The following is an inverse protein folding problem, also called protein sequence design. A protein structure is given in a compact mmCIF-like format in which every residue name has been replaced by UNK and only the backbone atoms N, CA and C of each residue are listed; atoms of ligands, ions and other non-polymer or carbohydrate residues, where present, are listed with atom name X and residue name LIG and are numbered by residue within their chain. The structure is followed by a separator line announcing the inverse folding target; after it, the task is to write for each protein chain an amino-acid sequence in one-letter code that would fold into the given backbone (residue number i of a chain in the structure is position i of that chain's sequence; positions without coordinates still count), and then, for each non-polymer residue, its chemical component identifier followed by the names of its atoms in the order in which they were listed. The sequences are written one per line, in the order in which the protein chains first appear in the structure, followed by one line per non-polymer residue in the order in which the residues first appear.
data_IF_997494998041
#
_entry.id   IF_997494998041
#
_cell.length_a   1.000
_cell.length_b   1.000
_cell.length_c   1.000
_cell.angle_alpha   90.00
_cell.angle_beta   90.00
_cell.angle_gamma   90.00
#
_symmetry.space_group_name_H-M   'P 1'
#
loop_
_entity.id
_entity.type
_entity.pdbx_description
1 polymer ?
#
# COMPACT_ATOMS: atom_id res chain seq x y z
N UNK A 1 11.82 -15.68 13.04
CA UNK A 1 11.74 -14.42 12.07
C UNK A 1 11.68 -14.67 11.06
N UNK A 2 10.63 -14.51 9.86
CA UNK A 2 10.54 -14.46 8.30
C UNK A 2 9.39 -13.77 7.99
N UNK A 3 9.72 -12.65 7.67
CA UNK A 3 8.80 -11.96 7.03
C UNK A 3 8.57 -12.31 5.52
N UNK A 4 6.90 -12.76 5.51
CA UNK A 4 6.78 -13.17 4.10
C UNK A 4 6.18 -12.02 3.61
N UNK A 5 6.31 -10.66 2.84
CA UNK A 5 6.14 -9.55 1.70
C UNK A 5 5.11 -10.40 1.15
N UNK A 6 3.68 -9.95 1.36
CA UNK A 6 2.76 -10.20 0.82
C UNK A 6 2.64 -9.65 -0.64
N UNK A 7 3.17 -9.74 -1.72
CA UNK A 7 2.88 -9.20 -3.00
C UNK A 7 1.17 -9.22 -2.87
N UNK A 8 0.67 -8.00 -3.00
CA UNK A 8 -0.82 -8.09 -3.27
C UNK A 8 -1.01 -8.48 -4.65
N UNK A 9 -1.47 -10.08 -5.21
CA UNK A 9 -1.55 -10.23 -6.41
C UNK A 9 -3.20 -10.10 -6.66
N UNK A 10 -3.77 -8.65 -6.30
CA UNK A 10 -4.98 -8.79 -6.84
C UNK A 10 -5.07 -8.51 -8.04
N UNK A 11 -5.64 -10.01 -8.93
CA UNK A 11 -5.73 -9.97 -10.04
C UNK A 11 -6.99 -8.65 -10.97
N UNK A 12 -6.69 -7.64 -11.69
CA UNK A 12 -7.58 -6.53 -11.81
C UNK A 12 -8.38 -7.18 -12.77
N UNK A 13 -9.10 -7.06 -12.43
CA UNK A 13 -10.23 -7.49 -13.30
C UNK A 13 -10.59 -6.47 -14.06
N UNK A 14 -11.05 -6.40 -15.61
CA UNK A 14 -10.93 -5.64 -16.71
C UNK A 14 -12.00 -4.23 -16.13
N UNK A 15 -11.58 -2.91 -17.08
CA UNK A 15 -12.25 -1.96 -17.08
C UNK A 15 -11.40 -0.77 -17.05
N UNK A 16 -10.18 -0.94 -17.52
CA UNK A 16 -9.69 0.83 -17.39
C UNK A 16 -8.56 0.74 -18.78
N UNK A 17 -9.05 0.00 -19.80
CA UNK A 17 -8.23 -0.05 -21.06
C UNK A 17 -9.10 1.18 -21.68
N UNK A 18 -8.61 2.37 -21.77
CA UNK A 18 -8.13 3.65 -22.58
C UNK A 18 -7.80 4.81 -21.79
N UNK A 19 -6.51 5.27 -21.38
CA UNK A 19 -5.60 6.45 -21.37
C UNK A 19 -4.24 5.94 -21.51
N UNK A 20 -3.83 6.74 -22.68
CA UNK A 20 -2.22 6.72 -22.69
C UNK A 20 -1.14 5.58 -23.26
N UNK A 21 -1.58 5.27 -24.78
CA UNK A 21 -1.17 4.55 -25.44
C UNK A 21 -0.09 5.75 -26.04
N UNK A 22 1.97 5.36 -26.27
CA UNK A 22 2.43 5.36 -26.86
C UNK A 22 3.59 6.61 -26.11
N UNK A 23 3.84 6.41 -25.36
CA UNK A 23 5.48 6.80 -24.86
C UNK A 23 6.47 6.25 -23.63
N UNK A 24 5.68 4.62 -23.64
CA UNK A 24 6.25 3.81 -22.62
C UNK A 24 6.76 2.79 -22.78
N UNK A 25 8.48 2.98 -23.99
CA UNK A 25 9.13 2.01 -23.78
C UNK A 25 10.26 2.33 -22.64
N UNK A 26 10.53 1.96 -22.18
CA UNK A 26 11.75 1.68 -21.37
C UNK A 26 11.95 2.33 -19.49
N UNK A 27 10.33 2.61 -19.12
CA UNK A 27 10.70 2.95 -17.57
C UNK A 27 9.98 1.66 -16.84
N UNK A 28 11.18 1.61 -16.39
CA UNK A 28 11.45 0.49 -15.11
C UNK A 28 10.06 0.38 -14.72
N UNK A 29 8.93 -0.88 -14.91
CA UNK A 29 7.78 -1.21 -13.91
C UNK A 29 7.31 -1.41 -12.56
N UNK A 30 8.25 -0.36 -12.19
CA UNK A 30 8.46 -0.71 -10.68
C UNK A 30 8.09 0.70 -9.89
N UNK A 31 7.07 0.57 -9.29
CA UNK A 31 6.70 1.65 -8.35
C UNK A 31 7.06 1.60 -7.17
N UNK A 32 7.61 2.42 -6.23
CA UNK A 32 8.07 2.72 -4.78
C UNK A 32 6.84 3.64 -4.54
N UNK A 33 6.32 2.84 -2.69
CA UNK A 33 5.60 3.88 -2.14
C UNK A 33 5.50 3.88 -0.96
N UNK A 34 5.65 4.67 -0.18
CA UNK A 34 5.62 4.99 1.26
C UNK A 34 4.24 5.69 1.90
N UNK A 35 3.22 4.69 2.54
CA UNK A 35 2.31 5.09 3.15
C UNK A 35 2.22 5.12 4.59
N UNK A 36 2.15 6.50 4.80
CA UNK A 36 1.95 7.13 5.93
C UNK A 36 0.44 6.56 6.52
N UNK A 37 0.23 6.60 7.85
CA UNK A 37 -0.85 5.94 8.71
C UNK A 37 -0.88 5.88 10.31
N UNK A 38 -1.98 6.45 11.08
CA UNK A 38 -2.06 5.48 11.99
C UNK A 38 -2.75 4.27 12.51
N UNK A 39 -2.97 4.01 13.77
CA UNK A 39 -3.91 2.85 14.08
C UNK A 39 -4.98 3.13 15.38
N UNK A 40 -6.02 2.82 14.75
CA UNK A 40 -6.98 2.99 16.42
C UNK A 40 -6.74 1.89 17.34
N UNK A 41 -7.30 1.98 18.55
CA UNK A 41 -6.89 0.84 19.53
C UNK A 41 -7.64 -0.78 19.51
N UNK A 42 -8.30 -1.02 17.87
CA UNK A 42 -8.41 -2.04 17.42
C UNK A 42 -7.75 -2.77 16.10
N UNK A 43 -6.95 -1.50 15.82
CA UNK A 43 -5.80 -2.20 15.43
C UNK A 43 -6.16 -2.14 13.47
N UNK A 44 -7.40 -0.93 13.66
CA UNK A 44 -7.83 -0.06 12.48
C UNK A 44 -7.37 0.41 11.89
N UNK A 45 -6.57 1.17 10.64
CA UNK A 45 -5.48 1.88 10.49
C UNK A 45 -6.78 3.28 9.79
N UNK A 46 -6.24 4.55 9.78
CA UNK A 46 -6.73 5.60 9.64
C UNK A 46 -5.74 6.47 9.45
N UNK A 47 -5.98 7.87 8.76
CA UNK A 47 -5.14 8.81 7.85
C UNK A 47 -4.36 8.38 7.01
N UNK A 48 -4.73 7.47 6.22
CA UNK A 48 -3.73 6.86 5.05
C UNK A 48 -3.25 7.72 4.16
N UNK A 49 -2.02 7.91 3.94
CA UNK A 49 -2.09 9.07 2.88
C UNK A 49 -0.54 8.18 2.23
N UNK A 50 -0.69 8.06 1.07
CA UNK A 50 0.27 7.20 0.17
C UNK A 50 1.19 8.60 -0.94
N UNK A 51 2.45 8.19 -0.38
CA UNK A 51 3.26 9.03 -1.47
C UNK A 51 4.30 7.81 -1.78
N UNK A 52 4.14 8.25 -3.53
CA UNK A 52 4.53 7.25 -4.25
C UNK A 52 5.71 7.75 -5.41
N UNK A 53 6.56 7.42 -6.19
CA UNK A 53 7.09 7.80 -7.07
C UNK A 53 6.55 7.72 -8.41
N UNK A 54 4.94 6.84 -8.34
CA UNK A 54 4.40 7.49 -9.82
C UNK A 54 3.13 7.16 -8.85
N UNK A 55 2.13 8.35 -9.75
CA UNK A 55 0.85 8.50 -9.03
C UNK A 55 -0.31 7.20 -9.39
N UNK A 56 0.18 7.05 -10.31
CA UNK A 56 -0.80 5.42 -10.62
C UNK A 56 -1.15 4.35 -9.70
N UNK A 57 0.29 4.44 -8.47
CA UNK A 57 -0.02 3.52 -7.71
C UNK A 57 -0.34 4.14 -5.99
N UNK A 58 -0.76 5.16 -6.27
CA UNK A 58 -1.57 6.07 -4.89
C UNK A 58 -2.53 5.18 -4.55
N UNK A 59 -3.51 5.17 -5.40
CA UNK A 59 -5.02 4.30 -4.99
C UNK A 59 -4.75 3.19 -4.66
N UNK A 60 -4.00 2.19 -5.05
CA UNK A 60 -3.59 0.94 -4.69
C UNK A 60 -2.94 0.72 -3.66
N UNK A 61 -1.95 1.61 -3.30
CA UNK A 61 -1.23 1.46 -2.04
C UNK A 61 -2.12 2.26 -0.83
N UNK A 62 -2.80 2.79 -1.19
CA UNK A 62 -3.38 3.41 -0.11
C UNK A 62 -4.54 2.12 -0.02
N UNK A 63 -5.40 1.86 -0.46
CA UNK A 63 -5.97 0.46 -0.54
C UNK A 63 -5.95 -0.70 -0.09
N UNK A 64 -4.27 -0.72 -0.34
CA UNK A 64 -3.92 -2.26 0.25
C UNK A 64 -3.50 -2.48 1.69
N UNK A 65 -3.25 -1.23 1.98
CA UNK A 65 -3.34 -0.48 3.44
C UNK A 65 -4.45 -0.25 4.22
N UNK A 66 -5.50 0.28 3.71
CA UNK A 66 -6.81 0.15 4.55
C UNK A 66 -7.19 -1.05 4.57
N UNK A 67 -7.02 -2.11 4.31
CA UNK A 67 -7.47 -3.33 4.20
C UNK A 67 -6.51 -4.16 5.21
N UNK A 68 -5.54 -4.01 5.50
CA UNK A 68 -4.07 -4.99 6.06
C UNK A 68 -4.87 -4.78 7.53
N UNK A 69 -5.28 -5.96 7.67
CA UNK A 69 -4.91 -6.13 10.11
C UNK A 69 -3.68 -5.54 10.50
N UNK A 70 -4.09 -5.07 11.04
CA UNK A 70 -2.50 -4.48 12.36
C UNK A 70 -2.83 -4.96 13.96
N UNK A 71 -1.98 -5.27 14.22
CA UNK A 71 -2.25 -4.98 15.82
C UNK A 71 -2.00 -3.61 16.41
N UNK A 72 -3.12 -3.39 17.37
CA UNK A 72 -2.93 -2.30 18.16
C UNK A 72 -1.55 -2.08 18.72
N UNK A 73 -1.31 -0.86 19.09
CA UNK A 73 -0.71 -0.12 19.57
C UNK A 73 -0.65 -0.98 21.69
N UNK A 74 0.33 -0.93 22.20
CA UNK A 74 0.00 -1.20 23.76
C UNK A 74 0.43 -0.54 24.79
N UNK A 75 -0.30 0.16 25.66
CA UNK A 75 -0.34 1.36 26.61
C UNK A 75 -0.36 1.04 27.87
N UNK A 76 0.76 0.25 28.70
CA UNK A 76 -0.09 -0.34 30.32
C UNK A 76 -0.48 -1.11 29.98
N UNK A 77 -0.55 -2.44 29.48
CA UNK A 77 -1.15 -3.54 29.22
C UNK A 77 -2.66 -3.56 28.45
N UNK A 78 -2.90 -2.52 27.58
CA UNK A 78 -4.34 -2.03 27.00
C UNK A 78 -4.03 -1.73 25.75
N UNK A 79 -5.10 -2.25 24.76
CA UNK A 79 -4.56 -1.69 23.69
C UNK A 79 -5.02 -0.31 23.27
N UNK A 80 -4.48 0.11 22.59
CA UNK A 80 -4.19 1.92 22.45
C UNK A 80 -3.90 2.45 21.24
N UNK A 81 -4.70 3.56 21.11
CA UNK A 81 -4.38 4.20 19.45
C UNK A 81 -2.53 4.89 18.97
N UNK A 82 -2.17 4.75 18.40
CA UNK A 82 -1.23 4.40 17.96
C UNK A 82 -0.50 5.23 16.61
N UNK A 83 0.28 6.46 16.46
CA UNK A 83 0.42 7.62 15.48
C UNK A 83 2.05 7.21 14.58
N UNK A 84 2.28 7.63 13.63
CA UNK A 84 3.34 7.85 12.57
C UNK A 84 3.95 6.53 12.15
N UNK A 85 3.05 5.32 12.12
CA UNK A 85 2.84 4.69 10.78
C UNK A 85 3.42 4.81 10.08
N UNK A 86 4.90 4.38 9.69
CA UNK A 86 5.09 4.03 7.94
C UNK A 86 5.60 2.77 7.45
N UNK A 87 4.63 1.94 5.97
CA UNK A 87 4.71 1.39 4.87
C UNK A 87 4.92 1.15 4.03
N UNK A 88 6.41 1.04 3.72
CA UNK A 88 6.92 0.84 2.30
C UNK A 88 6.31 -0.44 1.50
N UNK A 89 5.66 0.28 0.20
CA UNK A 89 4.86 -0.63 -0.62
C UNK A 89 6.57 -0.93 -2.22
N UNK A 90 6.53 -2.01 -2.52
CA UNK A 90 7.11 -2.32 -3.77
C UNK A 90 6.05 -2.35 -4.91
N UNK A 91 5.70 -1.91 -6.00
CA UNK A 91 4.86 -2.51 -7.22
C UNK A 91 5.80 -3.25 -8.02
N UNK A 92 5.28 -4.26 -8.33
CA UNK A 92 6.09 -4.88 -10.17
C UNK A 92 4.94 -5.33 -10.89
N UNK A 93 4.89 -4.60 -12.34
CA UNK A 93 3.96 -4.87 -13.39
C UNK A 93 4.96 -5.97 -13.71
N UNK A 94 4.45 -7.59 -14.04
CA UNK A 94 4.68 -8.43 -14.45
C UNK A 94 3.86 -8.22 -16.31
N UNK A 95 4.94 -8.67 -17.42
CA UNK A 95 4.35 -8.84 -18.09
C UNK A 95 4.27 -10.22 -18.08
N UNK A 96 2.50 -10.42 -18.58
CA UNK A 96 2.00 -11.69 -19.02
C UNK A 96 2.02 -11.75 -20.28
#
# INVERSE_FOLDING_TARGET
MRARSLIVSRRLSGDLFLFIRERWHLAVRRGECLVRFSLTARGVPFNVVADCSHRGFESEARRSVEKAEFLPGILKGQPAESHGFSYPLQFRLSEE
#
